data_IF_493939558488
#
_entry.id   IF_493939558488
#
_cell.length_a   1.000
_cell.length_b   1.000
_cell.length_c   1.000
_cell.angle_alpha   90.00
_cell.angle_beta   90.00
_cell.angle_gamma   90.00
#
_symmetry.space_group_name_H-M   'P 1'
#
loop_
_entity.id
_entity.type
_entity.pdbx_description
1 polymer ?
#
# COMPACT_ATOMS: atom_id res chain seq x y z
N UNK A 1 59.45 -1.35 -40.73
CA UNK A 1 58.36 -0.43 -39.78
C UNK A 1 57.59 -0.28 -40.88
N UNK A 2 56.46 -0.77 -41.04
CA UNK A 2 55.52 -0.07 -41.99
C UNK A 2 54.61 1.50 -41.37
N UNK A 3 54.95 2.26 -42.17
CA UNK A 3 54.41 3.46 -41.53
C UNK A 3 52.52 3.60 -41.76
N UNK A 4 51.93 3.54 -40.60
CA UNK A 4 50.71 4.01 -41.07
C UNK A 4 50.40 4.98 -41.82
N UNK A 5 49.78 4.59 -43.18
CA UNK A 5 49.45 6.25 -43.39
C UNK A 5 48.01 6.84 -43.14
N UNK A 6 47.96 7.68 -42.12
CA UNK A 6 46.94 8.58 -41.76
C UNK A 6 46.15 8.93 -42.42
N UNK A 7 45.20 8.00 -42.83
CA UNK A 7 43.93 8.90 -43.87
C UNK A 7 43.23 10.30 -43.06
N UNK A 8 44.17 11.25 -43.58
CA UNK A 8 43.07 12.43 -42.88
C UNK A 8 41.70 12.80 -43.56
N UNK A 9 40.24 12.36 -42.82
CA UNK A 9 39.35 12.28 -43.15
C UNK A 9 38.45 13.92 -43.56
N UNK A 10 38.14 14.06 -44.80
CA UNK A 10 38.06 15.49 -44.78
C UNK A 10 37.06 16.04 -43.94
N UNK A 11 37.17 17.60 -43.80
CA UNK A 11 36.23 17.81 -42.79
C UNK A 11 34.32 17.85 -43.03
N UNK A 12 34.15 18.01 -44.34
CA UNK A 12 32.83 17.48 -45.36
C UNK A 12 32.50 15.99 -44.56
N UNK A 13 33.17 14.64 -44.97
CA UNK A 13 33.39 13.69 -44.53
C UNK A 13 32.96 13.28 -43.03
N UNK A 14 33.60 14.03 -42.16
CA UNK A 14 33.73 13.56 -40.67
C UNK A 14 31.56 14.51 -40.34
N UNK A 15 31.60 15.12 -40.97
CA UNK A 15 30.18 16.22 -40.88
C UNK A 15 29.33 15.54 -41.17
N UNK A 16 29.46 14.56 -42.32
CA UNK A 16 28.17 13.88 -42.67
C UNK A 16 28.29 12.36 -41.70
N UNK A 17 29.08 11.57 -41.49
CA UNK A 17 29.24 10.73 -40.36
C UNK A 17 28.78 11.12 -38.78
N UNK A 18 29.01 12.24 -38.83
CA UNK A 18 28.29 13.00 -37.02
C UNK A 18 26.91 13.01 -37.75
N UNK A 19 26.29 13.69 -38.78
CA UNK A 19 25.06 13.74 -38.87
C UNK A 19 24.21 11.94 -39.39
N UNK A 20 25.13 11.68 -40.07
CA UNK A 20 24.42 10.33 -39.88
C UNK A 20 24.02 9.37 -38.31
N UNK A 21 25.42 9.44 -37.50
CA UNK A 21 25.11 9.18 -36.14
C UNK A 21 23.99 9.14 -35.70
N UNK A 22 24.07 11.23 -35.57
CA UNK A 22 22.96 11.79 -34.62
C UNK A 22 21.75 11.36 -35.39
N UNK A 23 21.55 10.34 -36.50
CA UNK A 23 19.68 10.24 -37.32
C UNK A 23 19.68 8.91 -36.61
N UNK A 24 20.87 8.09 -36.84
CA UNK A 24 20.77 6.47 -35.76
C UNK A 24 20.39 6.91 -34.62
N UNK A 25 21.07 7.70 -34.15
CA UNK A 25 20.56 7.67 -32.59
C UNK A 25 19.54 7.73 -31.97
N UNK A 26 18.87 8.57 -32.95
CA UNK A 26 17.65 9.37 -32.99
C UNK A 26 16.44 8.64 -33.43
N UNK A 27 17.06 8.06 -34.49
CA UNK A 27 16.01 6.47 -34.86
C UNK A 27 16.27 5.51 -33.49
N UNK A 28 17.31 4.72 -33.13
CA UNK A 28 17.26 4.19 -32.13
C UNK A 28 16.22 4.73 -30.91
N UNK A 29 16.48 5.61 -30.35
CA UNK A 29 15.94 6.62 -29.12
C UNK A 29 14.39 6.45 -29.32
N UNK A 30 13.87 6.75 -30.89
CA UNK A 30 12.68 6.97 -31.29
C UNK A 30 11.72 4.91 -30.87
N UNK A 31 12.52 4.55 -31.62
CA UNK A 31 12.10 2.83 -32.00
C UNK A 31 12.37 2.42 -29.91
N UNK A 32 13.15 2.84 -29.30
CA UNK A 32 13.05 2.58 -27.45
C UNK A 32 12.24 3.27 -26.86
N UNK A 33 12.19 4.40 -27.38
CA UNK A 33 11.13 4.54 -26.54
C UNK A 33 9.44 4.88 -26.57
N UNK A 34 9.29 3.75 -27.32
CA UNK A 34 7.89 3.22 -27.11
C UNK A 34 6.75 3.07 -28.35
N UNK A 35 7.62 2.89 -29.78
CA UNK A 35 6.36 2.28 -30.75
C UNK A 35 5.82 0.91 -30.57
N UNK A 36 6.22 0.11 -29.97
CA UNK A 36 5.22 -0.83 -29.27
C UNK A 36 3.88 -0.41 -28.20
N UNK A 37 3.59 0.52 -28.46
CA UNK A 37 2.15 0.49 -27.97
C UNK A 37 1.33 0.03 -27.53
N UNK A 38 0.73 -1.60 -26.64
CA UNK A 38 -0.35 -2.31 -27.00
C UNK A 38 -1.24 -1.66 -26.42
N UNK A 39 -2.60 -2.14 -27.29
CA UNK A 39 -4.02 -1.60 -26.73
C UNK A 39 -4.54 -0.76 -25.31
N UNK A 40 -3.92 -1.40 -24.21
CA UNK A 40 -4.23 -0.79 -23.11
C UNK A 40 -3.23 0.75 -22.61
N UNK A 41 -2.02 0.80 -23.22
CA UNK A 41 -1.60 1.93 -23.52
C UNK A 41 -1.81 3.21 -24.25
N UNK A 42 -2.63 2.47 -24.95
CA UNK A 42 -3.30 3.70 -26.47
C UNK A 42 -4.67 4.12 -25.46
N UNK A 43 -5.35 3.20 -24.80
CA UNK A 43 -6.50 3.52 -24.30
C UNK A 43 -5.86 4.77 -22.73
N UNK A 44 -5.49 4.02 -21.95
CA UNK A 44 -4.70 4.87 -21.00
C UNK A 44 -4.33 5.94 -21.60
N UNK A 45 -3.34 6.41 -22.58
CA UNK A 45 -3.41 7.68 -23.29
C UNK A 45 -4.35 8.79 -23.45
N UNK A 46 -5.02 7.75 -24.00
CA UNK A 46 -6.47 8.32 -24.86
C UNK A 46 -7.29 9.18 -23.33
N UNK A 47 -7.52 8.36 -21.96
CA UNK A 47 -7.64 8.58 -21.30
C UNK A 47 -6.81 9.91 -20.36
N UNK A 48 -5.64 9.82 -20.48
CA UNK A 48 -5.10 10.99 -19.62
C UNK A 48 -5.41 12.13 -20.30
N UNK A 49 -4.89 11.86 -21.95
CA UNK A 49 -5.28 13.09 -22.48
C UNK A 49 -6.61 14.19 -22.33
N UNK A 50 -7.56 13.29 -22.32
CA UNK A 50 -8.86 14.19 -21.87
C UNK A 50 -9.30 14.03 -20.15
N UNK A 51 -8.63 13.73 -19.21
CA UNK A 51 -8.70 14.06 -18.34
C UNK A 51 -8.02 15.15 -18.12
N UNK A 52 -6.11 15.65 -18.34
CA UNK A 52 -5.70 17.09 -18.78
C UNK A 52 -6.47 18.15 -19.36
N UNK A 53 -7.39 17.50 -20.52
CA UNK A 53 -8.15 18.71 -20.73
C UNK A 53 -9.33 19.40 -20.32
N UNK A 54 -9.83 18.18 -19.61
CA UNK A 54 -11.33 18.63 -19.68
C UNK A 54 -11.61 18.21 -17.76
N UNK A 55 -10.55 18.02 -17.22
CA UNK A 55 -10.89 18.02 -15.61
C UNK A 55 -10.58 19.11 -14.79
N UNK A 56 -11.30 19.48 -14.11
CA UNK A 56 -11.71 20.87 -13.62
C UNK A 56 -10.69 20.97 -12.02
N UNK A 57 -10.90 19.62 -11.07
CA UNK A 57 -10.24 19.28 -10.42
C UNK A 57 -8.94 19.04 -10.09
N UNK A 58 -7.98 19.29 -9.20
CA UNK A 58 -6.53 18.64 -8.56
C UNK A 58 -6.36 17.44 -8.86
N UNK A 59 -5.63 17.05 -9.76
CA UNK A 59 -5.06 15.93 -10.14
C UNK A 59 -3.81 15.06 -9.32
N UNK A 60 -3.63 14.10 -8.83
CA UNK A 60 -2.93 13.51 -7.78
C UNK A 60 -2.40 12.40 -8.68
N UNK A 61 -1.51 12.38 -9.50
CA UNK A 61 -1.21 11.47 -10.50
C UNK A 61 -0.53 10.09 -10.16
N UNK A 62 0.15 10.40 -8.98
CA UNK A 62 0.61 9.08 -8.15
C UNK A 62 -0.77 8.52 -8.33
N UNK A 63 -1.07 8.44 -7.48
CA UNK A 63 -2.55 7.81 -6.82
C UNK A 63 -3.58 7.27 -8.16
N UNK A 64 -3.20 8.32 -9.11
CA UNK A 64 -3.77 7.47 -10.76
C UNK A 64 -3.33 7.16 -11.20
N UNK A 65 -1.74 6.48 -10.97
CA UNK A 65 -0.98 5.56 -11.45
C UNK A 65 -0.84 4.27 -10.97
N UNK A 66 -1.17 4.20 -10.04
CA UNK A 66 -1.38 3.26 -8.52
C UNK A 66 -2.57 2.18 -9.26
N UNK A 67 -4.01 3.06 -8.99
CA UNK A 67 -5.04 2.66 -9.42
C UNK A 67 -5.40 2.43 -11.28
N UNK A 68 -4.43 2.91 -11.47
CA UNK A 68 -4.22 2.31 -12.91
C UNK A 68 -3.63 1.16 -13.49
N UNK A 69 -2.78 0.75 -12.63
CA UNK A 69 -2.12 0.00 -12.42
C UNK A 69 -2.55 -1.39 -11.70
N UNK A 70 -3.00 -1.07 -10.66
CA UNK A 70 -4.42 -1.82 -10.01
C UNK A 70 -5.59 -2.40 -11.13
N UNK A 71 -6.20 -1.88 -11.45
CA UNK A 71 -7.34 -1.58 -12.61
C UNK A 71 -6.49 -2.83 -13.27
N UNK A 72 -5.13 -2.52 -14.01
CA UNK A 72 -4.66 -3.81 -14.87
C UNK A 72 -4.43 -5.18 -14.68
N UNK A 73 -4.09 -5.25 -13.17
CA UNK A 73 -4.08 -6.38 -12.68
C UNK A 73 -5.08 -7.41 -12.30
N UNK A 74 -5.98 -6.19 -11.64
CA UNK A 74 -7.49 -6.63 -11.75
C UNK A 74 -8.15 -7.50 -12.84
N UNK A 75 -7.68 -6.66 -13.94
CA UNK A 75 -8.27 -7.32 -15.35
C UNK A 75 -7.90 -8.66 -15.95
N UNK A 76 -6.43 -9.34 -15.52
CA UNK A 76 -6.26 -10.58 -15.62
C UNK A 76 -7.43 -11.11 -15.24
N UNK A 77 -8.04 -10.78 -14.27
CA UNK A 77 -9.16 -12.13 -13.84
C UNK A 77 -8.39 -13.38 -12.95
N UNK A 78 -7.45 -12.99 -12.52
CA UNK A 78 -6.53 -14.23 -11.46
C UNK A 78 -7.11 -13.17 -10.37
N UNK A 79 -7.08 -14.08 -9.44
CA UNK A 79 -7.43 -13.62 -7.65
C UNK A 79 -6.19 -13.87 -6.92
N UNK A 80 -5.10 -14.47 -7.44
CA UNK A 80 -4.29 -14.69 -6.15
C UNK A 80 -2.91 -13.31 -7.13
N UNK A 81 -3.31 -12.75 -8.01
CA UNK A 81 -2.50 -11.51 -8.26
C UNK A 81 -3.43 -10.36 -7.63
N UNK A 82 -2.39 -9.69 -7.26
CA UNK A 82 -2.67 -8.25 -6.71
C UNK A 82 -1.62 -6.95 -7.29
N UNK A 83 -1.91 -5.88 -7.37
CA UNK A 83 -1.37 -5.21 -7.24
C UNK A 83 -0.88 -4.02 -5.77
N UNK A 84 -0.21 -3.78 -5.24
CA UNK A 84 0.37 -3.31 -3.75
C UNK A 84 1.21 -1.92 -4.09
N UNK A 85 0.73 -0.69 -3.87
CA UNK A 85 1.54 0.61 -3.96
C UNK A 85 2.24 0.68 -2.91
N UNK A 86 3.47 1.43 -3.49
CA UNK A 86 4.66 1.52 -2.70
C UNK A 86 4.52 1.51 -1.48
N UNK A 87 3.52 2.77 -1.06
CA UNK A 87 3.32 3.42 0.18
C UNK A 87 2.75 2.11 1.23
N UNK A 88 2.28 1.05 0.83
CA UNK A 88 1.83 0.18 1.32
C UNK A 88 2.16 -0.82 1.53
N UNK A 89 3.30 -0.90 0.82
CA UNK A 89 4.53 -2.75 0.99
C UNK A 89 4.73 -3.00 1.94
N UNK A 90 5.45 -1.73 2.83
CA UNK A 90 5.58 -2.80 4.14
C UNK A 90 4.64 -2.98 5.16
N UNK A 91 3.22 -2.48 4.99
CA UNK A 91 2.41 -2.85 5.95
C UNK A 91 1.93 -4.45 5.41
N UNK A 92 1.53 -4.37 3.96
CA UNK A 92 1.39 -5.86 3.25
C UNK A 92 2.87 -6.57 3.95
N UNK A 93 3.46 -6.65 3.82
CA UNK A 93 4.83 -7.61 4.08
C UNK A 93 4.91 -8.15 5.65
N UNK A 94 4.51 -6.64 6.46
CA UNK A 94 4.30 -7.00 7.61
C UNK A 94 3.19 -8.30 7.78
N UNK A 95 1.95 -7.66 7.36
CA UNK A 95 0.59 -8.14 7.67
C UNK A 95 0.92 -10.17 7.49
N UNK A 96 2.01 -10.49 5.95
CA UNK A 96 2.52 -11.52 5.45
C UNK A 96 3.58 -12.34 7.10
N UNK A 97 4.09 -11.54 7.52
CA UNK A 97 5.09 -11.74 8.47
C UNK A 97 4.02 -11.91 10.16
N UNK A 98 2.88 -11.95 9.61
CA UNK A 98 1.67 -11.76 10.99
C UNK A 98 1.64 -10.71 12.16
N UNK A 99 2.30 -9.85 11.60
CA UNK A 99 2.41 -8.61 12.50
C UNK A 99 1.44 -7.68 11.99
N UNK A 100 1.43 -6.34 12.47
CA UNK A 100 0.44 -5.45 12.22
C UNK A 100 0.57 -4.01 12.86
N UNK A 101 0.66 -2.63 12.72
CA UNK A 101 1.49 -1.74 13.11
C UNK A 101 0.05 -1.20 13.66
N UNK A 102 -0.01 -0.92 15.14
CA UNK A 102 -1.81 -0.16 15.41
C UNK A 102 -1.81 -0.87 16.81
N UNK A 103 -2.95 -0.67 17.63
CA UNK A 103 -3.31 -0.39 19.09
C UNK A 103 -3.56 -2.10 19.68
N UNK A 104 -3.53 -2.92 18.52
CA UNK A 104 -3.47 -4.51 18.72
C UNK A 104 -4.52 -5.23 19.32
N UNK A 105 -5.55 -5.03 18.44
CA UNK A 105 -6.67 -5.97 18.81
C UNK A 105 -7.25 -6.71 17.29
N UNK A 106 -7.83 -7.60 17.66
CA UNK A 106 -8.75 -8.53 16.61
C UNK A 106 -10.05 -7.94 16.45
N UNK A 107 -10.57 -7.82 15.75
CA UNK A 107 -12.28 -7.09 15.84
C UNK A 107 -12.89 -8.11 14.62
N UNK A 108 -14.02 -7.81 14.76
CA UNK A 108 -14.99 -8.18 13.86
C UNK A 108 -15.97 -6.94 13.95
N UNK A 109 -16.69 -6.73 12.40
CA UNK A 109 -17.09 -4.81 11.75
C UNK A 109 -18.00 -5.77 11.10
N UNK A 110 -19.14 -4.80 11.35
CA UNK A 110 -20.74 -4.65 10.61
C UNK A 110 -20.12 -3.43 10.11
N UNK A 111 -21.15 -2.70 8.82
CA UNK A 111 -20.80 -1.31 7.96
C UNK A 111 -20.64 -0.19 9.03
N UNK A 112 -21.69 -0.37 10.20
CA UNK A 112 -21.21 1.00 11.29
C UNK A 112 -20.95 0.73 12.78
N UNK A 113 -20.42 -0.64 13.03
CA UNK A 113 -20.14 -1.62 14.18
C UNK A 113 -18.72 -1.96 13.95
N UNK A 114 -17.98 -1.89 15.19
CA UNK A 114 -16.81 -2.40 15.26
C UNK A 114 -16.44 -3.46 16.64
N UNK A 115 -16.53 -4.28 16.92
CA UNK A 115 -16.56 -5.28 18.16
C UNK A 115 -15.19 -5.98 18.45
N UNK A 116 -14.48 -5.79 19.53
CA UNK A 116 -13.50 -6.29 19.56
C UNK A 116 -13.10 -8.09 20.23
N UNK A 117 -12.58 -8.68 19.50
CA UNK A 117 -12.57 -10.19 19.57
C UNK A 117 -11.94 -10.91 20.21
N UNK A 118 -10.28 -9.81 20.11
CA UNK A 118 -9.50 -10.24 20.69
C UNK A 118 -8.43 -9.07 21.31
N UNK A 119 -7.76 -8.96 22.45
CA UNK A 119 -6.74 -8.02 22.35
C UNK A 119 -5.52 -8.59 23.11
N UNK A 120 -4.43 -8.74 22.00
CA UNK A 120 -3.07 -9.39 22.49
C UNK A 120 -2.40 -8.28 23.28
N UNK A 121 -1.51 -9.48 23.80
CA UNK A 121 -0.29 -9.42 25.55
C UNK A 121 -0.22 -8.20 24.98
N UNK A 122 0.73 -7.53 25.82
CA UNK A 122 1.71 -6.29 26.15
C UNK A 122 1.32 -5.55 24.83
N UNK A 123 -0.23 -5.24 24.06
CA UNK A 123 -0.10 -4.42 23.82
C UNK A 123 -0.65 -3.27 23.81
N UNK A 124 -0.38 -1.89 23.24
CA UNK A 124 -1.08 -0.56 23.66
C UNK A 124 -2.61 -0.65 24.14
N UNK A 125 -3.76 -1.38 23.49
CA UNK A 125 -5.10 -1.14 23.81
C UNK A 125 -5.03 -2.14 25.23
N UNK A 126 -4.28 -3.50 25.42
CA UNK A 126 -4.27 -4.30 26.72
C UNK A 126 -3.60 -3.09 27.71
N UNK A 127 -2.83 -2.59 27.70
CA UNK A 127 -1.98 -1.34 28.59
C UNK A 127 -2.89 0.17 28.69
N UNK A 128 -3.77 0.00 27.85
CA UNK A 128 -5.02 1.33 28.13
C UNK A 128 -6.30 0.79 28.40
N UNK A 129 -6.43 -0.81 28.34
CA UNK A 129 -7.59 -1.56 29.45
C UNK A 129 -8.55 -1.65 28.48
N UNK A 130 -8.42 -2.21 27.06
CA UNK A 130 -9.29 -2.72 25.97
C UNK A 130 -9.53 -3.83 26.39
N UNK A 131 -11.18 -4.12 26.74
CA UNK A 131 -11.18 -5.59 26.61
C UNK A 131 -11.74 -6.32 25.60
N UNK A 132 -11.86 -7.60 25.48
CA UNK A 132 -12.57 -8.70 24.35
C UNK A 132 -14.50 -8.04 25.14
N UNK A 133 -15.15 -7.65 23.81
CA UNK A 133 -16.62 -7.62 23.93
C UNK A 133 -16.68 -6.14 23.91
N UNK A 134 -16.07 -5.14 23.97
CA UNK A 134 -16.01 -4.04 23.82
C UNK A 134 -16.11 -3.45 22.54
N UNK A 135 -16.39 -2.08 22.40
CA UNK A 135 -17.43 -2.06 20.74
C UNK A 135 -15.93 -0.98 20.62
N UNK A 136 -15.61 -0.21 19.51
CA UNK A 136 -14.99 0.79 18.65
C UNK A 136 -15.76 1.44 18.27
N UNK A 137 -15.99 2.87 18.77
CA UNK A 137 -16.76 3.78 18.30
C UNK A 137 -16.68 5.31 17.17
N UNK A 138 -15.09 5.29 17.33
CA UNK A 138 -14.39 6.10 16.22
C UNK A 138 -13.15 6.60 17.10
N UNK A 139 -12.11 7.30 15.79
CA UNK A 139 -11.10 7.91 16.15
C UNK A 139 -10.44 9.26 15.61
N UNK A 140 -10.36 9.92 16.74
CA UNK A 140 -10.53 11.23 15.98
C UNK A 140 -11.71 11.87 15.91
N UNK A 141 -11.77 12.29 14.86
CA UNK A 141 -12.91 13.31 14.63
C UNK A 141 -13.72 12.14 13.47
N UNK A 142 -13.56 10.58 13.41
CA UNK A 142 -14.27 9.70 12.59
C UNK A 142 -15.02 8.93 13.14
N UNK A 143 -16.33 8.61 13.26
CA UNK A 143 -17.40 7.49 13.94
C UNK A 143 -17.35 6.64 12.93
N UNK A 144 -18.03 5.35 13.36
CA UNK A 144 -18.42 4.23 12.93
C UNK A 144 -19.81 4.90 12.22
N UNK A 145 -20.25 5.44 12.34
CA UNK A 145 -21.57 5.87 12.31
C UNK A 145 -21.94 6.67 11.02
N UNK A 146 -20.69 7.39 11.18
CA UNK A 146 -20.85 8.70 9.80
C UNK A 146 -19.94 8.31 8.52
N UNK A 147 -18.67 7.40 9.28
CA UNK A 147 -17.45 7.33 8.04
C UNK A 147 -17.52 5.74 7.82
N UNK A 148 -18.29 5.24 8.65
CA UNK A 148 -18.22 3.35 8.11
C UNK A 148 -17.26 2.81 8.84
N UNK A 149 -17.19 1.45 9.50
CA UNK A 149 -16.13 0.72 10.25
C UNK A 149 -14.77 0.56 9.57
N UNK A 150 -14.71 0.50 8.41
CA UNK A 150 -13.44 0.53 7.54
C UNK A 150 -12.80 1.87 7.31
N UNK A 151 -13.41 2.82 7.86
CA UNK A 151 -12.38 3.98 7.56
C UNK A 151 -12.18 4.54 9.07
N UNK A 152 -12.59 3.69 10.34
CA UNK A 152 -12.12 3.98 11.68
C UNK A 152 -10.97 2.80 11.59
N UNK A 153 -11.37 1.56 11.27
CA UNK A 153 -10.56 0.94 11.07
C UNK A 153 -8.76 1.23 10.51
N UNK A 154 -8.64 1.77 9.39
CA UNK A 154 -7.74 2.15 8.45
C UNK A 154 -7.17 3.33 9.65
N UNK A 155 -7.88 4.18 10.15
CA UNK A 155 -7.38 5.33 10.71
C UNK A 155 -6.81 5.17 11.86
N UNK A 156 -6.81 4.03 12.89
CA UNK A 156 -6.50 3.25 13.51
C UNK A 156 -4.63 2.54 13.61
N UNK A 157 -4.98 2.02 12.64
CA UNK A 157 -3.79 1.77 11.86
C UNK A 157 -3.00 2.90 11.42
N UNK A 158 -1.99 2.51 11.54
CA UNK A 158 -0.76 3.90 10.91
C UNK A 158 0.65 3.31 11.68
N UNK A 159 1.62 4.38 11.33
CA UNK A 159 3.09 4.58 11.73
C UNK A 159 3.26 4.05 12.89
N UNK A 160 4.30 3.22 13.20
CA UNK A 160 4.96 3.04 14.79
C UNK A 160 5.29 4.35 15.62
N UNK A 161 4.76 4.35 16.84
CA UNK A 161 5.03 5.52 17.56
C UNK A 161 4.40 6.98 17.67
N UNK A 162 3.51 6.53 16.45
CA UNK A 162 2.69 7.65 16.47
C UNK A 162 0.85 7.65 17.79
N UNK A 163 0.94 8.56 18.20
CA UNK A 163 -0.74 8.80 18.84
C UNK A 163 -1.77 8.25 17.87
N UNK A 164 -2.86 8.06 18.71
CA UNK A 164 -3.94 7.44 18.36
C UNK A 164 -5.03 7.43 19.82
N UNK A 165 -6.22 8.49 18.99
CA UNK A 165 -7.38 8.29 20.25
C UNK A 165 -8.55 7.50 19.82
N UNK A 166 -8.63 6.60 20.40
CA UNK A 166 -10.11 6.09 20.55
C UNK A 166 -11.47 5.39 21.27
N UNK A 167 -12.32 6.27 20.75
CA UNK A 167 -13.82 5.93 21.53
C UNK A 167 -14.17 4.96 21.72
N UNK A 168 -13.80 4.21 23.01
CA UNK A 168 -14.36 2.59 23.51
C UNK A 168 -15.82 2.86 23.78
N UNK A 169 -16.61 2.10 23.85
CA UNK A 169 -17.66 1.71 24.50
C UNK A 169 -17.23 0.22 25.56
N UNK A 170 -17.56 0.21 26.24
CA UNK A 170 -17.42 -0.70 27.57
C UNK A 170 -18.75 -2.20 27.60
N UNK A 171 -18.22 -3.20 28.02
CA UNK A 171 -19.59 -3.49 28.50
C UNK A 171 -20.60 -3.02 29.34
N UNK A 172 -19.98 -2.08 30.23
CA UNK A 172 -21.45 -1.99 31.43
C UNK A 172 -22.07 -0.66 30.47
N UNK A 173 -21.56 -0.64 29.06
CA UNK A 173 -22.17 0.81 28.14
C UNK A 173 -21.93 2.38 28.48
N UNK A 174 -20.73 2.25 29.45
CA UNK A 174 -19.86 3.58 29.34
C UNK A 174 -19.12 3.86 28.27
N UNK A 175 -18.78 4.93 27.60
CA UNK A 175 -17.98 5.52 27.18
C UNK A 175 -16.62 6.08 26.78
N UNK A 176 -15.65 5.67 27.10
CA UNK A 176 -14.42 6.17 27.47
C UNK A 176 -12.94 6.36 26.13
N UNK A 177 -12.88 7.82 25.77
CA UNK A 177 -11.54 8.04 24.94
C UNK A 177 -10.12 7.37 25.79
N UNK A 178 -9.63 7.07 24.95
CA UNK A 178 -8.43 6.51 25.17
C UNK A 178 -7.35 6.58 23.85
N UNK A 179 -5.84 7.21 24.74
CA UNK A 179 -5.04 7.99 24.16
C UNK A 179 -3.95 6.81 24.04
N UNK A 180 -3.33 6.43 23.08
CA UNK A 180 -2.36 5.40 23.23
C UNK A 180 -1.42 5.57 21.82
N UNK A 181 -0.03 4.96 22.02
CA UNK A 181 1.01 4.98 20.77
C UNK A 181 0.65 4.14 20.09
N UNK A 182 1.00 3.79 18.48
CA UNK A 182 0.92 2.66 17.91
C UNK A 182 1.78 2.11 18.16
N UNK A 183 1.67 0.48 18.25
CA UNK A 183 2.93 -0.41 18.15
C UNK A 183 3.21 -1.44 16.85
N UNK A 184 4.04 -1.91 16.68
CA UNK A 184 3.70 -3.30 15.84
C UNK A 184 3.68 -4.26 17.10
N UNK A 185 2.67 -4.85 16.96
CA UNK A 185 1.66 -6.03 17.14
C UNK A 185 2.24 -7.55 16.44
N UNK A 186 3.23 -8.28 17.21
CA UNK A 186 2.63 -10.13 16.50
C UNK A 186 1.57 -10.66 16.65
N UNK A 187 0.76 -10.74 15.66
CA UNK A 187 -0.37 -11.77 15.98
C UNK A 187 0.57 -12.80 16.40
N UNK A 188 -0.06 -13.47 17.59
CA UNK A 188 0.18 -15.24 17.68
C UNK A 188 -0.64 -16.30 16.71
N UNK A 189 -0.11 -16.96 15.72
CA UNK A 189 -1.44 -17.50 14.97
C UNK A 189 -1.44 -18.97 15.49
N UNK A 190 -0.73 -19.29 16.31
CA UNK A 190 -1.10 -20.32 16.78
C UNK A 190 -0.12 -20.67 18.43
N UNK A 191 -0.57 -21.08 19.01
CA UNK A 191 -0.50 -21.17 20.72
C UNK A 191 -0.37 -22.74 20.92
N UNK A 192 0.58 -23.41 22.25
CA UNK A 192 0.26 -24.42 22.82
C UNK A 192 0.59 -24.41 24.07
N UNK A 193 0.08 -25.42 24.74
CA UNK A 193 0.42 -26.08 26.30
C UNK A 193 0.68 -27.24 26.06
N UNK A 194 1.28 -27.63 27.27
CA UNK A 194 1.34 -29.12 27.58
C UNK A 194 0.15 -29.72 28.86
N UNK A 195 -0.58 -30.04 28.55
CA UNK A 195 -1.64 -30.64 29.43
C UNK A 195 -1.34 -31.31 30.67
N UNK A 196 -0.57 -32.45 30.42
CA UNK A 196 0.55 -33.13 31.04
C UNK A 196 1.74 -33.21 30.46
N UNK A 197 2.97 -34.23 31.39
CA UNK A 197 4.32 -34.46 30.50
C UNK A 197 4.41 -35.13 29.34
N UNK A 198 2.96 -35.83 28.74
CA UNK A 198 2.81 -36.63 27.74
C UNK A 198 2.25 -35.54 26.18
N UNK A 199 1.52 -34.98 26.51
CA UNK A 199 0.14 -34.62 25.86
C UNK A 199 0.42 -33.04 25.66
N UNK A 200 0.92 -32.77 24.43
CA UNK A 200 0.35 -31.27 24.10
C UNK A 200 -0.59 -30.70 23.37
N UNK A 201 -0.89 -29.55 23.71
CA UNK A 201 -1.99 -28.99 23.01
C UNK A 201 -2.11 -27.88 22.23
N UNK A 202 -2.06 -28.15 20.82
CA UNK A 202 -2.11 -26.78 19.99
C UNK A 202 -3.13 -25.92 19.35
N UNK A 203 -3.31 -24.94 19.09
CA UNK A 203 -4.45 -24.44 19.27
C UNK A 203 -4.26 -23.34 17.83
#
# INVERSE_FOLDING_TARGET
MKKLRERQVSLRMALTMCAAAGAITAVICLISTGWNTNEVGKKLREIDRLVSDKYVGELDADNVADYAAAGYITGLGDKWSSYIPAENYEAYRMSGEGKGCGIGVSVTSTETSIRVTLVYDDSPAAKAGIEKGDYILGTGDLTTEKDGSSAVISAISGKEGTDVTVTVKKADGSAKELTMQRAVVTQKMAWGKMLNDKIGYIR
#
